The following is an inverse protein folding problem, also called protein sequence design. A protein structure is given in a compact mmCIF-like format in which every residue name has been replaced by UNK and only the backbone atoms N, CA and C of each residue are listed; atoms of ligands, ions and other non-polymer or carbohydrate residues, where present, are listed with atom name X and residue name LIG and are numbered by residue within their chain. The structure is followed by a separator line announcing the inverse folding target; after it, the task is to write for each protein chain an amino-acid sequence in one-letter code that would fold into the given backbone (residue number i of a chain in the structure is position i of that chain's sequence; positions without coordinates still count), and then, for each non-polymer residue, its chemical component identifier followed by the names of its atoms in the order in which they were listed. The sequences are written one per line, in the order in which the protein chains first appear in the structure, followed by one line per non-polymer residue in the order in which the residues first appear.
data_IF_442132475418
#
_entry.id   IF_442132475418
#
_cell.length_a   1.000
_cell.length_b   1.000
_cell.length_c   1.000
_cell.angle_alpha   90.00
_cell.angle_beta   90.00
_cell.angle_gamma   90.00
#
_symmetry.space_group_name_H-M   'P 1'
#
loop_
_entity.id
_entity.type
_entity.pdbx_description
1 polymer ?
#
# COMPACT_ATOMS: atom_id res chain seq x y z
N UNK A 1 -4.03 -13.84 2.61
CA UNK A 1 -3.19 -13.13 2.03
C UNK A 1 -2.44 -12.55 0.72
N UNK A 2 -2.32 -11.85 0.19
CA UNK A 2 -1.51 -11.75 -1.23
C UNK A 2 -0.32 -11.29 -1.13
N UNK A 3 1.26 -11.91 -1.40
CA UNK A 3 2.56 -11.11 -1.33
C UNK A 3 2.13 -9.37 -2.10
N UNK A 4 2.65 -8.01 -1.83
CA UNK A 4 2.83 -7.43 -2.44
C UNK A 4 3.94 -6.39 -2.06
N UNK A 5 4.54 -5.34 -2.87
CA UNK A 5 5.50 -4.61 -2.46
C UNK A 5 5.04 -3.08 -2.25
N UNK A 6 5.66 -2.45 -1.31
CA UNK A 6 5.23 -1.18 -0.79
C UNK A 6 5.85 -0.29 -2.36
N UNK A 7 5.15 0.57 -2.68
CA UNK A 7 5.89 1.47 -3.61
C UNK A 7 6.48 2.15 -3.20
N UNK A 8 6.57 3.10 -2.19
CA UNK A 8 7.08 3.81 -1.66
C UNK A 8 8.37 3.18 -0.63
N UNK A 9 8.89 2.68 0.03
CA UNK A 9 9.51 2.09 0.56
C UNK A 9 10.10 0.50 0.12
N UNK A 10 9.19 -0.07 -0.85
CA UNK A 10 9.79 -1.42 -1.57
C UNK A 10 9.88 -2.44 -0.81
N UNK A 11 9.41 -2.70 0.18
CA UNK A 11 9.01 -3.88 1.34
C UNK A 11 7.87 -4.85 1.14
N UNK A 12 8.55 -5.73 0.98
CA UNK A 12 7.88 -6.71 1.17
C UNK A 12 6.57 -6.83 2.33
N UNK A 13 4.88 -6.90 1.90
CA UNK A 13 3.87 -6.63 2.44
C UNK A 13 2.45 -7.82 1.84
N UNK A 14 1.61 -7.76 3.24
CA UNK A 14 0.84 -9.23 2.63
C UNK A 14 -0.36 -8.08 2.74
N UNK A 15 -1.35 -8.14 1.69
CA UNK A 15 -2.40 -7.43 1.44
C UNK A 15 -3.75 -8.49 0.98
N UNK A 16 -4.58 -7.95 1.88
CA UNK A 16 -6.09 -9.22 1.78
C UNK A 16 -6.88 -9.45 0.36
N UNK A 17 -6.06 -7.84 -0.47
CA UNK A 17 -6.13 -7.80 -1.95
C UNK A 17 -5.35 -8.23 -2.83
N UNK A 18 -5.75 -8.97 -4.12
CA UNK A 18 -5.09 -8.68 -5.29
C UNK A 18 -4.56 -7.62 -6.03
N UNK A 19 -3.01 -7.59 -5.55
CA UNK A 19 -2.71 -6.27 -6.00
C UNK A 19 -2.32 -6.48 -7.84
N UNK A 20 -3.27 -5.12 -7.90
CA UNK A 20 -3.79 -4.93 -9.35
C UNK A 20 -2.83 -4.02 -10.44
N UNK A 21 -2.03 -4.28 -11.55
CA UNK A 21 -1.40 -3.19 -12.47
C UNK A 21 -1.77 -2.17 -12.55
N UNK A 22 -1.36 -1.02 -11.47
CA UNK A 22 -1.71 0.14 -11.84
C UNK A 22 -2.66 0.70 -10.99
N UNK A 23 -2.39 0.03 -9.67
CA UNK A 23 -2.79 0.70 -8.35
C UNK A 23 -1.65 0.73 -7.06
N UNK A 24 -1.11 1.42 -6.57
CA UNK A 24 0.17 1.16 -5.70
C UNK A 24 -0.54 0.47 -4.14
N UNK A 25 0.76 -0.23 -3.90
CA UNK A 25 0.28 -0.92 -2.52
C UNK A 25 0.73 -0.38 -1.89
N UNK A 26 0.54 0.02 -0.28
CA UNK A 26 1.71 0.77 0.48
C UNK A 26 1.51 -0.28 1.64
N UNK A 27 2.38 -0.24 2.54
CA UNK A 27 2.64 -1.12 3.84
C UNK A 27 1.94 -0.66 5.00
N UNK A 28 1.43 -0.75 5.78
CA UNK A 28 1.07 -0.38 7.37
C UNK A 28 2.06 1.24 7.48
N UNK A 29 2.78 1.69 7.02
CA UNK A 29 3.55 2.38 7.72
C UNK A 29 3.48 3.61 6.91
N UNK A 30 2.94 3.45 5.70
CA UNK A 30 3.10 4.41 4.58
C UNK A 30 1.76 4.71 4.07
N UNK A 31 0.72 3.87 4.43
CA UNK A 31 -0.58 3.80 4.13
C UNK A 31 -0.83 4.89 4.54
N UNK A 32 -0.86 5.48 6.44
CA UNK A 32 -1.07 6.41 6.83
C UNK A 32 -0.87 7.85 6.24
N UNK A 33 0.47 7.78 5.43
CA UNK A 33 1.23 9.10 4.50
C UNK A 33 0.19 9.47 3.84
N UNK A 34 -0.18 8.34 2.80
CA UNK A 34 -0.90 8.41 2.08
C UNK A 34 -2.49 8.70 1.98
N UNK A 35 -3.07 8.37 3.02
CA UNK A 35 -4.48 8.59 3.26
C UNK A 35 -4.82 10.10 3.71
N UNK A 36 -3.94 10.66 4.08
CA UNK A 36 -3.60 12.15 4.64
C UNK A 36 -4.72 12.86 3.81
N UNK A 37 -4.78 12.65 2.53
CA UNK A 37 -5.73 13.64 0.98
C UNK A 37 -7.15 13.78 1.85
N UNK A 38 -7.64 13.16 2.98
CA UNK A 38 -9.13 12.92 3.29
C UNK A 38 -8.95 14.66 4.48
N UNK A 39 -8.37 15.49 3.71
CA UNK A 39 -8.81 16.55 4.95
C UNK A 39 -10.18 16.91 4.83
N UNK A 40 -10.97 16.93 5.15
CA UNK A 40 -12.37 17.64 5.71
C UNK A 40 -13.25 18.02 4.78
#
# INVERSE_FOLDING_TARGET
MHPAVCSDCKKETQVPFKPLEGKPVYCRECLPKHRTQRRF
#
